data_IF_238940008619
#
_entry.id   IF_238940008619
#
_cell.length_a   1.000
_cell.length_b   1.000
_cell.length_c   1.000
_cell.angle_alpha   90.00
_cell.angle_beta   90.00
_cell.angle_gamma   90.00
#
_symmetry.space_group_name_H-M   'P 1'
#
loop_
_entity.id
_entity.type
_entity.pdbx_description
1 polymer ?
#
# COMPACT_ATOMS: atom_id res chain seq x y z
N UNK A 1 -10.24 3.44 -7.15
CA UNK A 1 -11.74 4.18 -7.07
C UNK A 1 -11.25 5.58 -6.47
N UNK A 2 -12.09 6.09 -6.92
CA UNK A 2 -11.81 8.01 -6.29
C UNK A 2 -13.03 7.99 -5.55
N UNK A 3 -14.36 7.33 -5.65
CA UNK A 3 -14.81 7.43 -4.33
C UNK A 3 -14.68 7.02 -2.69
N UNK A 4 -13.50 5.98 -3.34
CA UNK A 4 -12.74 5.00 -1.68
C UNK A 4 -11.43 5.60 -1.38
N UNK A 5 -11.07 6.42 -2.39
CA UNK A 5 -9.68 6.63 -2.30
C UNK A 5 -8.83 8.04 -3.02
N UNK A 6 -8.08 8.52 -2.84
CA UNK A 6 -7.37 9.70 -2.93
C UNK A 6 -5.78 9.15 -4.05
N UNK A 7 -5.86 9.85 -5.16
CA UNK A 7 -4.57 9.39 -5.87
C UNK A 7 -3.48 11.02 -5.85
N UNK A 8 -2.27 10.41 -5.53
CA UNK A 8 -1.32 11.48 -5.33
C UNK A 8 -0.40 10.82 -6.40
N UNK A 9 0.16 12.01 -6.60
CA UNK A 9 1.37 11.70 -7.97
C UNK A 9 2.87 12.53 -7.34
N UNK A 10 3.63 12.34 -7.61
CA UNK A 10 4.90 13.09 -7.65
C UNK A 10 5.10 13.26 -8.75
N UNK A 11 5.56 14.37 -9.48
CA UNK A 11 6.03 14.60 -10.61
C UNK A 11 7.18 15.53 -10.84
N UNK A 12 7.33 15.99 -11.82
CA UNK A 12 8.49 17.08 -12.31
C UNK A 12 7.85 17.57 -13.03
N UNK A 13 8.45 18.98 -14.01
CA UNK A 13 7.95 19.70 -15.13
C UNK A 13 6.89 19.18 -16.06
N UNK A 14 7.48 17.86 -16.60
CA UNK A 14 7.30 17.26 -18.00
C UNK A 14 6.33 16.28 -17.40
N UNK A 15 6.47 14.86 -16.24
CA UNK A 15 5.96 13.77 -16.42
C UNK A 15 5.78 13.70 -15.02
N UNK A 16 5.05 12.40 -15.08
CA UNK A 16 4.47 11.87 -13.73
C UNK A 16 5.51 10.67 -13.48
N UNK A 17 6.25 11.39 -12.25
CA UNK A 17 7.11 10.04 -11.87
C UNK A 17 6.75 8.84 -11.05
N UNK A 18 5.90 8.76 -10.09
CA UNK A 18 5.46 7.88 -9.33
C UNK A 18 3.91 8.26 -9.27
N UNK A 19 2.87 7.30 -8.66
CA UNK A 19 2.03 7.71 -7.65
C UNK A 19 1.33 6.38 -6.59
N UNK A 20 0.73 6.81 -5.79
CA UNK A 20 0.14 6.15 -4.43
C UNK A 20 -1.65 6.53 -4.53
N UNK A 21 -2.42 5.29 -4.29
CA UNK A 21 -3.66 5.63 -4.33
C UNK A 21 -4.38 5.39 -2.63
N UNK A 22 -4.30 6.17 -1.77
CA UNK A 22 -4.29 6.01 -0.43
C UNK A 22 -6.39 6.40 -0.15
N UNK A 23 -6.71 4.97 0.45
CA UNK A 23 -8.13 5.18 1.17
C UNK A 23 -7.72 5.08 2.64
N UNK A 24 -9.21 5.55 3.08
CA UNK A 24 -9.17 5.22 4.82
C UNK A 24 -10.50 4.34 4.85
N UNK A 25 -11.13 3.67 3.63
CA UNK A 25 -12.13 2.58 3.59
C UNK A 25 -11.67 0.99 3.10
N UNK A 26 -12.07 0.05 4.15
CA UNK A 26 -11.49 -1.32 3.87
C UNK A 26 -12.14 -1.67 2.27
N UNK A 27 -11.03 -2.57 1.82
CA UNK A 27 -11.84 -3.45 -0.11
C UNK A 27 -12.41 -4.94 1.35
N UNK A 28 -13.51 -5.00 0.50
CA UNK A 28 -13.99 -6.08 0.23
C UNK A 28 -13.24 -7.37 0.95
N UNK A 29 -11.97 -7.27 -0.12
CA UNK A 29 -11.05 -8.73 -0.32
C UNK A 29 -10.32 -8.62 1.41
N UNK A 30 -10.19 -7.29 1.94
CA UNK A 30 -9.94 -7.44 3.42
C UNK A 30 -10.31 -7.64 4.27
N UNK A 31 -11.57 -8.00 4.01
CA UNK A 31 -12.17 -8.21 5.37
C UNK A 31 -12.24 -9.87 6.06
N UNK A 32 -11.31 -10.70 5.08
CA UNK A 32 -11.43 -11.79 5.59
C UNK A 32 -10.04 -11.64 6.47
N UNK A 33 -9.21 -11.13 6.07
CA UNK A 33 -8.33 -10.73 6.65
C UNK A 33 -8.00 -10.89 8.37
N UNK A 34 -7.29 -11.00 9.17
CA UNK A 34 -7.39 -11.25 10.41
C UNK A 34 -5.98 -9.96 10.93
N UNK A 35 -6.46 -8.77 10.71
CA UNK A 35 -5.75 -7.22 10.54
C UNK A 35 -5.30 -7.53 12.06
N UNK A 36 -3.76 -6.95 12.64
CA UNK A 36 -3.03 -6.53 13.84
C UNK A 36 -4.43 -5.93 14.80
N UNK A 37 -4.63 -4.55 14.21
CA UNK A 37 -5.50 -4.04 14.44
C UNK A 37 -6.88 -4.23 14.65
N UNK A 38 -8.00 -4.28 15.37
CA UNK A 38 -9.64 -4.51 15.80
C UNK A 38 -10.26 -3.09 15.15
N UNK A 39 -9.89 -1.75 14.72
CA UNK A 39 -10.30 -0.42 14.72
C UNK A 39 -10.51 -0.07 13.34
N UNK A 40 -11.38 0.57 12.89
CA UNK A 40 -11.34 1.14 12.02
C UNK A 40 -10.70 2.56 11.53
N UNK A 41 -10.04 2.39 12.19
CA UNK A 41 -8.79 3.75 12.07
C UNK A 41 -7.52 3.05 11.26
N UNK A 42 -7.78 2.94 9.57
CA UNK A 42 -6.29 2.24 8.81
C UNK A 42 -6.57 2.88 7.98
N UNK A 43 -5.09 2.96 7.16
CA UNK A 43 -5.13 3.70 5.95
C UNK A 43 -4.86 2.49 5.04
N UNK A 44 -4.97 2.34 3.70
CA UNK A 44 -5.34 1.01 3.17
C UNK A 44 -4.70 1.83 1.51
N UNK A 45 -3.60 1.15 1.28
CA UNK A 45 -2.79 1.70 0.03
C UNK A 45 -3.45 0.46 -0.92
N UNK A 46 -3.75 1.24 -2.37
CA UNK A 46 -4.22 0.36 -3.24
C UNK A 46 -3.90 -0.02 -4.39
N UNK A 47 -2.80 1.24 -4.86
CA UNK A 47 -1.42 1.11 -5.68
C UNK A 47 -0.66 1.90 -5.12
N UNK A 48 0.80 1.11 -5.99
CA UNK A 48 1.81 2.00 -5.65
C UNK A 48 2.67 1.76 -6.82
N UNK A 49 3.07 2.84 -7.72
CA UNK A 49 3.75 2.74 -8.71
C UNK A 49 4.60 3.89 -8.72
N UNK A 50 6.17 3.49 -9.60
CA UNK A 50 7.24 4.56 -9.62
C UNK A 50 7.25 3.80 -11.56
N UNK A 51 7.29 5.23 -12.15
CA UNK A 51 7.93 5.24 -13.61
C UNK A 51 9.11 4.40 -13.43
N UNK A 52 9.31 3.53 -14.75
CA UNK A 52 10.39 2.66 -14.60
C UNK A 52 11.81 3.71 -14.91
N UNK A 53 11.80 4.79 -15.59
CA UNK A 53 12.90 5.49 -15.75
C UNK A 53 13.25 6.14 -14.48
N UNK A 54 12.51 5.95 -13.27
CA UNK A 54 13.01 6.77 -12.27
C UNK A 54 12.73 5.33 -10.86
N UNK A 55 13.11 4.33 -11.31
CA UNK A 55 13.21 3.08 -10.09
C UNK A 55 14.48 3.39 -9.43
N UNK A 56 14.61 2.86 -8.13
CA UNK A 56 16.02 3.04 -7.46
C UNK A 56 16.45 4.79 -6.45
N UNK A 57 15.15 5.79 -6.89
CA UNK A 57 15.78 6.56 -6.64
C UNK A 57 15.21 7.37 -5.24
N UNK A 58 14.28 6.00 -4.29
CA UNK A 58 13.57 6.76 -3.35
C UNK A 58 12.41 6.88 -3.40
N UNK A 59 11.90 7.51 -4.46
CA UNK A 59 10.53 7.38 -4.90
C UNK A 59 9.25 6.72 -4.39
N UNK A 60 9.68 5.68 -4.01
CA UNK A 60 8.49 4.65 -3.51
C UNK A 60 9.07 4.96 -2.14
N UNK A 61 9.76 5.61 -1.40
CA UNK A 61 9.95 5.76 0.15
C UNK A 61 9.47 6.66 0.23
N UNK A 62 9.56 7.93 -0.79
CA UNK A 62 9.00 9.11 -0.14
C UNK A 62 7.41 8.87 -0.33
N UNK A 63 6.87 8.34 -0.99
CA UNK A 63 5.23 8.06 -1.46
C UNK A 63 4.84 7.52 0.35
N UNK A 64 5.51 6.45 -0.06
CA UNK A 64 5.07 5.56 1.83
C UNK A 64 5.56 6.49 2.45
N UNK A 65 6.28 7.44 3.13
CA UNK A 65 6.34 8.63 3.94
C UNK A 65 4.95 9.72 3.87
N UNK A 66 4.73 9.55 2.94
CA UNK A 66 3.91 10.28 3.07
C UNK A 66 2.35 9.73 3.04
N UNK A 67 2.13 8.54 3.14
CA UNK A 67 1.15 7.63 3.82
C UNK A 67 1.31 7.77 4.89
N UNK A 68 2.54 8.06 6.01
CA UNK A 68 2.26 7.91 6.76
C UNK A 68 2.08 9.12 7.29
N UNK A 69 2.32 10.20 7.12
CA UNK A 69 1.80 11.39 7.24
C UNK A 69 0.42 11.80 7.60
N UNK A 70 -0.31 11.21 6.00
CA UNK A 70 -1.50 11.05 6.17
C UNK A 70 -2.10 10.27 7.00
N UNK A 71 -1.85 9.21 7.44
CA UNK A 71 -2.37 8.37 8.29
C UNK A 71 -2.49 8.81 9.65
N UNK A 72 -1.25 9.35 10.10
CA UNK A 72 -0.92 10.04 11.69
C UNK A 72 -2.03 11.23 11.70
N UNK A 73 -2.22 12.34 10.52
CA UNK A 73 -2.79 12.90 10.09
C UNK A 73 -4.54 12.98 10.34
N UNK A 74 -5.21 11.94 10.37
CA UNK A 74 -6.21 11.80 10.17
C UNK A 74 -6.68 10.22 11.55
N UNK A 75 -5.36 10.52 12.41
CA UNK A 75 -5.45 9.20 13.58
C UNK A 75 -5.60 8.28 13.43
N UNK A 76 -5.29 7.37 12.04
CA UNK A 76 -5.11 6.21 11.74
C UNK A 76 -4.29 5.21 12.31
N UNK A 77 -4.66 4.11 13.04
CA UNK A 77 -3.92 3.49 14.09
C UNK A 77 -2.63 2.43 12.85
N UNK A 78 -2.71 2.26 11.74
CA UNK A 78 -2.42 1.31 11.14
C UNK A 78 -2.36 1.49 9.18
N UNK A 79 -1.70 1.34 8.74
CA UNK A 79 -1.22 1.43 7.22
C UNK A 79 -1.50 -0.25 6.93
N UNK A 80 -2.17 -0.55 5.97
CA UNK A 80 -2.90 -1.58 5.34
C UNK A 80 -2.11 -1.91 4.15
N UNK A 81 -1.81 -2.98 3.06
CA UNK A 81 -1.33 -3.22 1.73
C UNK A 81 -1.51 -4.46 1.38
N UNK A 82 -1.36 -4.63 0.22
CA UNK A 82 -1.37 -5.85 -0.37
C UNK A 82 -0.34 -6.14 -1.23
N UNK A 83 0.39 -7.03 -1.76
CA UNK A 83 1.59 -7.09 -2.68
C UNK A 83 1.74 -8.55 -3.51
N UNK A 84 1.53 -8.94 -5.03
CA UNK A 84 1.44 -10.00 -5.18
C UNK A 84 2.83 -11.25 -4.71
N UNK A 85 2.45 -11.94 -4.16
CA UNK A 85 3.79 -13.29 -3.59
C UNK A 85 5.15 -13.78 -4.46
N UNK A 86 4.70 -13.41 -5.53
CA UNK A 86 5.78 -13.59 -6.36
C UNK A 86 6.97 -12.11 -7.09
N UNK A 87 6.82 -11.36 -6.28
CA UNK A 87 7.69 -10.37 -6.68
C UNK A 87 8.27 -10.21 -5.00
N UNK A 88 9.38 -10.97 -5.12
CA UNK A 88 10.80 -10.58 -3.93
C UNK A 88 10.88 -9.22 -3.62
N UNK A 89 11.10 -8.24 -4.46
CA UNK A 89 11.50 -7.20 -4.56
C UNK A 89 10.37 -6.01 -3.08
N UNK A 90 9.16 -6.11 -4.49
CA UNK A 90 8.01 -5.42 -3.09
C UNK A 90 7.83 -6.18 -1.63
N UNK A 91 8.33 -7.41 -1.28
CA UNK A 91 8.05 -7.90 -0.29
C UNK A 91 8.59 -7.48 0.34
N UNK A 92 10.20 -7.53 -0.20
CA UNK A 92 11.41 -7.33 0.87
C UNK A 92 11.36 -6.19 1.70
N UNK A 93 10.80 -5.12 0.30
CA UNK A 93 10.43 -3.42 0.42
C UNK A 93 9.86 -3.28 1.60
N UNK A 94 8.64 -3.90 1.83
CA UNK A 94 7.41 -3.76 2.54
C UNK A 94 7.92 -3.99 4.01
N UNK A 95 9.10 -5.56 4.24
CA UNK A 95 9.75 -5.83 5.24
C UNK A 95 10.00 -4.82 5.91
N UNK A 96 11.23 -4.30 5.47
CA UNK A 96 12.23 -3.45 5.37
C UNK A 96 11.74 -2.04 6.20
N UNK A 97 10.93 -2.08 6.04
CA UNK A 97 10.00 -0.17 6.37
C UNK A 97 8.94 -1.00 7.71
N UNK A 98 8.89 -1.85 8.18
CA UNK A 98 8.33 -2.38 9.10
C UNK A 98 6.85 -3.20 8.92
N UNK A 99 6.46 -3.29 7.68
CA UNK A 99 5.32 -4.05 8.10
C UNK A 99 5.47 -5.77 8.31
N UNK A 100 4.85 -5.70 8.70
CA UNK A 100 4.52 -7.41 9.31
C UNK A 100 2.85 -8.24 7.86
N UNK A 101 4.06 -9.42 7.74
CA UNK A 101 2.82 -10.12 6.46
C UNK A 101 1.66 -10.77 7.50
N UNK A 102 0.31 -10.27 7.73
CA UNK A 102 -0.79 -10.61 8.21
C UNK A 102 -1.48 -12.07 7.58
N UNK A 103 -1.48 -12.36 6.51
CA UNK A 103 -2.16 -13.02 5.88
C UNK A 103 -1.90 -13.05 4.27
N UNK A 104 -2.98 -13.44 3.38
CA UNK A 104 -3.11 -13.76 1.84
C UNK A 104 -4.14 -13.76 1.68
N UNK A 105 -4.96 -13.03 0.24
CA UNK A 105 -5.51 -12.90 -0.66
C UNK A 105 -5.41 -13.45 -2.28
N UNK A 106 -6.36 -14.22 -2.48
CA UNK A 106 -6.21 -14.28 -4.36
C UNK A 106 -7.19 -13.73 -4.84
N UNK A 107 -6.32 -13.21 -5.91
CA UNK A 107 -7.72 -12.30 -7.01
C UNK A 107 -7.68 -13.75 -7.98
N UNK A 108 -8.64 -14.27 -8.59
CA UNK A 108 -8.86 -15.39 -9.33
C UNK A 108 -8.46 -15.18 -10.99
N UNK A 109 -8.92 -13.70 -10.57
CA UNK A 109 -8.94 -13.56 -12.48
C UNK A 109 -6.93 -13.06 -12.46
N UNK A 110 -6.54 -12.68 -11.89
CA UNK A 110 -4.89 -11.77 -11.61
C UNK A 110 -3.77 -12.99 -11.46
N UNK A 111 -4.00 -14.14 -11.28
CA UNK A 111 -2.71 -15.17 -10.46
C UNK A 111 -3.66 -16.47 -10.33
N UNK A 112 -3.41 -17.66 -10.01
CA UNK A 112 -3.38 -18.14 -8.98
C UNK A 112 -2.47 -18.05 -7.86
N UNK A 113 -1.47 -18.12 -7.92
CA UNK A 113 -0.75 -17.19 -6.61
C UNK A 113 -1.34 -15.82 -5.92
N UNK A 114 -0.78 -16.13 -4.62
CA UNK A 114 -1.67 -15.21 -3.41
C UNK A 114 -0.66 -13.87 -3.56
N UNK A 115 -1.98 -12.74 -3.16
CA UNK A 115 -1.32 -11.73 -2.71
C UNK A 115 -0.88 -12.05 -0.93
N UNK A 116 0.09 -10.79 -1.10
CA UNK A 116 -0.13 -11.12 0.51
C UNK A 116 -0.04 -9.43 1.00
N UNK A 117 -0.84 -10.06 2.36
CA UNK A 117 -1.14 -8.96 2.47
C UNK A 117 -0.29 -8.26 4.50
N UNK A 118 -0.09 -6.97 3.53
CA UNK A 118 0.98 -6.42 5.36
C UNK A 118 -0.04 -5.18 6.42
N UNK A 119 0.84 -5.52 6.94
CA UNK A 119 0.36 -3.92 8.08
C UNK A 119 1.15 -3.46 8.98
N UNK A 120 1.24 -2.07 9.32
CA UNK A 120 2.11 -1.94 10.03
C UNK A 120 1.23 -0.63 11.38
N UNK A 121 1.75 -1.05 12.13
CA UNK A 121 1.26 -0.69 13.39
C UNK A 121 2.04 1.05 13.22
N UNK A 122 1.35 1.94 13.36
CA UNK A 122 1.94 3.35 13.55
C UNK A 122 2.01 4.03 14.85
#
# INVERSE_FOLDING_TARGET
DFEEGSLYLIENKKEVLGCICISLFIDDFYKSVKWLTKTHKNVYIHRLAIHPNYQGKGLALKLMDFADEIAIKNNCESIRLDTFSGNPRNNKFYLLQGYTKIGEIYFRNQSDMPFNCYEKIL
#
